data_IF_430234168543
#
_entry.id   IF_430234168543
#
_cell.length_a   1.000
_cell.length_b   1.000
_cell.length_c   1.000
_cell.angle_alpha   90.00
_cell.angle_beta   90.00
_cell.angle_gamma   90.00
#
_symmetry.space_group_name_H-M   'P 1'
#
loop_
_entity.id
_entity.type
_entity.pdbx_description
1 polymer ?
#
# COMPACT_ATOMS: atom_id res chain seq x y z
N UNK A 1 12.75 5.73 19.69
CA UNK A 1 12.16 5.01 18.38
C UNK A 1 11.64 3.81 18.32
N UNK A 2 10.23 3.05 17.87
CA UNK A 2 9.76 2.09 17.97
C UNK A 2 10.83 1.23 16.73
N UNK A 3 12.01 0.88 17.11
CA UNK A 3 12.51 -0.04 15.68
C UNK A 3 12.28 -1.12 15.42
N UNK A 4 11.32 -1.65 15.75
CA UNK A 4 10.18 -3.01 15.56
C UNK A 4 9.52 -2.74 14.27
N UNK A 5 8.65 -1.88 14.48
CA UNK A 5 7.64 -1.28 13.09
C UNK A 5 8.30 -0.79 11.99
N UNK A 6 9.12 -0.11 12.04
CA UNK A 6 9.79 0.39 10.62
C UNK A 6 9.92 -1.46 10.05
N UNK A 7 11.02 -2.18 10.68
CA UNK A 7 11.34 -3.43 10.31
C UNK A 7 10.10 -4.21 9.42
N UNK A 8 9.29 -4.25 10.24
CA UNK A 8 8.01 -5.26 9.29
C UNK A 8 7.87 -4.04 8.37
N UNK A 9 7.44 -2.97 7.85
CA UNK A 9 6.87 -2.31 6.77
C UNK A 9 8.06 -2.66 6.05
N UNK A 10 9.28 -2.63 5.82
CA UNK A 10 10.75 -2.25 5.05
C UNK A 10 10.54 -3.67 4.69
N UNK A 11 9.73 -4.82 5.58
CA UNK A 11 10.21 -6.39 4.97
C UNK A 11 8.67 -6.23 4.07
N UNK A 12 7.59 -5.87 4.13
CA UNK A 12 6.57 -6.06 3.80
C UNK A 12 7.02 -4.98 2.27
N UNK A 13 7.07 -4.04 2.37
CA UNK A 13 7.24 -3.10 0.88
C UNK A 13 8.45 -3.92 -0.07
N UNK A 14 9.24 -4.64 0.28
CA UNK A 14 10.45 -6.09 -0.46
C UNK A 14 9.45 -7.03 -0.88
N UNK A 15 8.98 -7.60 0.35
CA UNK A 15 7.75 -8.59 -0.28
C UNK A 15 7.12 -8.40 -1.45
N UNK A 16 6.05 -6.99 -1.07
CA UNK A 16 5.14 -7.12 -1.99
C UNK A 16 5.99 -6.58 -3.45
N UNK A 17 7.30 -5.69 -3.53
CA UNK A 17 7.66 -5.74 -4.47
C UNK A 17 8.23 -6.37 -5.73
N UNK A 18 8.47 -7.70 -4.91
CA UNK A 18 9.01 -9.37 -5.42
C UNK A 18 7.41 -9.82 -5.75
N UNK A 19 6.04 -8.85 -5.96
CA UNK A 19 4.83 -9.70 -6.49
C UNK A 19 4.81 -11.20 -5.51
N UNK A 20 4.94 -10.63 -4.29
CA UNK A 20 4.02 -12.19 -2.58
C UNK A 20 2.88 -11.34 -2.77
N UNK A 21 2.11 -12.52 -2.35
CA UNK A 21 0.57 -12.23 -2.16
C UNK A 21 0.65 -11.65 -0.72
N UNK A 22 -0.54 -10.85 -0.49
CA UNK A 22 -0.66 -9.79 0.63
C UNK A 22 -0.92 -10.92 2.09
N UNK A 23 -1.14 -11.72 1.91
CA UNK A 23 -1.88 -12.52 2.51
C UNK A 23 -0.84 -13.86 3.48
N UNK A 24 0.12 -13.93 2.29
CA UNK A 24 2.05 -14.05 2.64
C UNK A 24 2.39 -13.07 3.61
N UNK A 25 2.70 -12.49 3.10
CA UNK A 25 2.97 -10.89 3.90
C UNK A 25 2.77 -10.17 5.06
N UNK A 26 1.30 -10.50 5.07
CA UNK A 26 0.47 -10.48 6.39
C UNK A 26 0.87 -11.30 7.59
N UNK A 27 0.85 -12.69 7.08
CA UNK A 27 1.48 -14.02 8.03
C UNK A 27 2.81 -13.49 8.52
N UNK A 28 3.87 -13.03 7.47
CA UNK A 28 5.24 -12.97 7.90
C UNK A 28 5.39 -11.73 8.92
N UNK A 29 4.48 -10.65 8.60
CA UNK A 29 4.79 -8.95 9.00
C UNK A 29 3.90 -9.01 10.19
N UNK A 30 3.01 -10.04 10.66
CA UNK A 30 1.68 -9.49 11.30
C UNK A 30 1.37 -8.04 11.09
N UNK A 31 1.35 -7.74 9.70
CA UNK A 31 1.08 -6.38 9.26
C UNK A 31 -0.62 -6.82 9.13
N UNK A 32 -1.28 -5.35 9.49
CA UNK A 32 -2.95 -5.40 9.04
C UNK A 32 -3.51 -5.39 7.29
N UNK A 33 -3.91 -6.05 6.60
CA UNK A 33 -4.23 -5.75 5.31
C UNK A 33 -4.28 -4.74 5.13
N UNK A 34 -4.87 -3.88 5.68
CA UNK A 34 -5.36 -2.69 5.14
C UNK A 34 -3.68 -1.59 5.52
N UNK A 35 -2.92 -1.92 5.85
CA UNK A 35 -1.15 -1.23 5.54
C UNK A 35 -0.27 -1.94 4.63
N UNK A 36 -0.98 -3.34 4.73
CA UNK A 36 -0.09 -3.78 3.03
C UNK A 36 -1.13 -3.13 1.93
N UNK A 37 -2.29 -3.01 1.78
CA UNK A 37 -2.99 -2.68 0.94
C UNK A 37 -2.03 -1.18 0.70
N UNK A 38 -2.57 -0.18 1.31
CA UNK A 38 -1.01 1.22 1.46
C UNK A 38 0.37 0.80 0.85
N UNK A 39 1.08 -0.01 1.30
CA UNK A 39 1.98 -0.28 0.83
C UNK A 39 1.71 -0.22 -0.68
N UNK A 40 1.03 -1.45 -1.05
CA UNK A 40 1.17 -2.22 -1.82
C UNK A 40 1.44 -1.03 -3.04
N UNK A 41 -0.38 -0.20 -2.81
CA UNK A 41 -0.32 0.59 -3.52
C UNK A 41 0.77 2.16 -4.10
N UNK A 42 1.47 1.79 -2.89
CA UNK A 42 2.37 3.22 -2.82
C UNK A 42 3.50 2.57 -3.78
N UNK A 43 4.17 1.36 -3.79
CA UNK A 43 5.15 0.79 -4.52
C UNK A 43 4.27 0.42 -6.00
N UNK A 44 3.03 0.24 -6.49
CA UNK A 44 2.57 0.23 -7.82
C UNK A 44 2.56 1.92 -8.34
N UNK A 45 2.07 2.90 -7.63
CA UNK A 45 2.43 4.11 -7.46
C UNK A 45 3.87 4.72 -7.93
N UNK A 46 5.24 4.76 -7.01
CA UNK A 46 6.15 4.69 -7.33
C UNK A 46 6.55 4.36 -8.48
N UNK A 47 6.04 2.68 -8.92
CA UNK A 47 6.98 2.10 -10.46
C UNK A 47 5.74 3.05 -11.27
N UNK A 48 5.12 3.92 -11.35
CA UNK A 48 4.10 4.13 -12.24
C UNK A 48 4.49 5.95 -12.47
N UNK A 49 5.43 6.16 -11.63
CA UNK A 49 5.65 7.49 -12.07
C UNK A 49 6.70 8.28 -13.24
N UNK A 50 5.75 7.23 -14.38
CA UNK A 50 6.51 7.76 -15.67
C UNK A 50 5.29 8.65 -16.47
N UNK A 51 4.20 7.90 -15.62
CA UNK A 51 2.73 8.59 -16.90
C UNK A 51 1.86 8.85 -15.62
N UNK A 52 1.46 10.56 -15.35
CA UNK A 52 0.43 11.13 -15.22
C UNK A 52 -1.44 10.40 -14.61
N UNK A 53 -1.56 10.44 -13.92
CA UNK A 53 -3.03 10.88 -13.61
C UNK A 53 -3.30 11.01 -12.36
N UNK A 54 -3.47 12.46 -11.94
CA UNK A 54 -4.51 12.83 -10.73
C UNK A 54 -5.71 12.12 -10.74
N UNK A 55 -6.17 11.53 -9.93
CA UNK A 55 -7.51 10.67 -9.55
C UNK A 55 -7.24 10.81 -8.11
N UNK A 56 -7.39 11.90 -7.23
CA UNK A 56 -7.98 12.02 -6.17
C UNK A 56 -8.96 12.72 -6.09
N UNK A 57 -9.96 12.77 -7.14
CA UNK A 57 -11.70 13.03 -6.86
C UNK A 57 -12.62 12.16 -6.43
N UNK A 58 -12.25 12.54 -4.89
CA UNK A 58 -13.61 12.32 -3.98
C UNK A 58 -14.42 13.22 -4.53
N UNK A 59 -15.43 12.68 -6.10
CA UNK A 59 -16.58 13.40 -5.52
C UNK A 59 -18.10 12.96 -4.88
N UNK A 60 -17.54 12.67 -3.76
CA UNK A 60 -18.75 12.10 -2.89
C UNK A 60 -19.67 13.75 -2.61
N UNK A 61 -20.61 13.64 -3.23
CA UNK A 61 -21.87 14.31 -2.77
C UNK A 61 -22.88 13.56 -3.72
N UNK A 62 -23.29 12.86 -3.51
CA UNK A 62 -24.82 12.56 -4.01
C UNK A 62 -25.25 14.03 -3.47
N UNK A 63 -25.99 15.13 -4.43
CA UNK A 63 -27.31 15.85 -4.24
C UNK A 63 -27.88 15.98 -5.70
N UNK A 64 -28.47 15.67 -6.03
CA UNK A 64 -29.86 15.71 -7.43
C UNK A 64 -30.52 15.18 -8.12
N UNK A 65 -31.62 14.24 -7.42
CA UNK A 65 -32.91 15.55 -7.54
C UNK A 65 -34.23 14.51 -6.84
#
# INVERSE_FOLDING_TARGET
MNNTTKAKYDMAEKMLKVDISLEEVALMTELPMETLKKIQHDIEKDGLVTRHDVKDVDLGTSYLI
#
